data_IF_146467572809
#
_entry.id   IF_146467572809
#
_cell.length_a   1.000
_cell.length_b   1.000
_cell.length_c   1.000
_cell.angle_alpha   90.00
_cell.angle_beta   90.00
_cell.angle_gamma   90.00
#
_symmetry.space_group_name_H-M   'P 1'
#
loop_
_entity.id
_entity.type
_entity.pdbx_description
1 polymer ?
#
# COMPACT_ATOMS: atom_id res chain seq x y z
N UNK A 1 0.86 -3.68 7.89
CA UNK A 1 1.23 -3.38 6.69
C UNK A 1 1.50 -1.72 6.08
N UNK A 2 0.62 -0.94 6.26
CA UNK A 2 0.72 0.47 6.12
C UNK A 2 1.61 0.92 7.05
N UNK A 3 2.31 0.94 8.11
CA UNK A 3 3.48 1.87 8.02
C UNK A 3 4.95 2.04 7.37
N UNK A 4 4.79 -0.01 7.27
CA UNK A 4 5.82 -0.37 6.50
C UNK A 4 5.80 0.67 5.12
N UNK A 5 4.85 0.27 4.45
CA UNK A 5 4.78 0.65 3.61
C UNK A 5 4.85 2.35 2.94
N UNK A 6 3.93 2.99 4.00
CA UNK A 6 4.51 4.74 4.13
C UNK A 6 5.57 5.08 4.92
N UNK A 7 6.41 4.46 5.00
CA UNK A 7 7.88 4.55 5.54
C UNK A 7 9.02 4.14 4.35
N UNK A 8 8.61 3.48 3.36
CA UNK A 8 9.10 2.94 2.14
C UNK A 8 9.98 1.98 3.05
N UNK A 9 9.77 1.09 3.83
CA UNK A 9 10.60 -0.15 4.23
C UNK A 9 10.13 -1.48 3.52
N UNK A 10 10.78 -1.24 1.91
CA UNK A 10 9.94 -2.56 1.07
C UNK A 10 10.53 -4.71 1.78
N UNK A 11 11.38 -4.55 2.38
CA UNK A 11 12.01 -5.90 3.20
C UNK A 11 11.23 -6.26 4.37
N UNK A 12 10.69 -4.71 5.06
CA UNK A 12 9.35 -5.02 6.32
C UNK A 12 8.38 -4.96 5.35
N UNK A 13 8.08 -4.49 4.59
CA UNK A 13 6.54 -4.55 3.78
C UNK A 13 6.70 -6.04 2.88
N UNK A 14 7.50 -6.28 2.81
CA UNK A 14 7.45 -8.45 2.16
C UNK A 14 7.27 -8.88 3.28
N UNK A 15 8.37 -9.17 4.35
CA UNK A 15 8.30 -9.66 5.20
C UNK A 15 6.92 -10.04 5.71
N UNK A 16 6.57 -8.95 6.11
CA UNK A 16 4.69 -8.95 6.85
C UNK A 16 4.13 -9.78 5.87
N UNK A 17 4.15 -9.66 4.26
CA UNK A 17 2.83 -10.06 3.31
C UNK A 17 3.44 -11.28 3.07
N UNK A 18 4.87 -12.23 3.61
CA UNK A 18 5.11 -13.31 3.32
C UNK A 18 4.52 -14.16 4.80
N UNK A 19 4.41 -13.44 6.08
CA UNK A 19 3.94 -13.82 7.19
C UNK A 19 2.51 -13.57 7.20
N UNK A 20 1.55 -13.63 5.90
CA UNK A 20 -0.19 -13.22 5.63
C UNK A 20 -0.70 -12.18 6.27
N UNK A 21 -0.23 -10.96 6.25
CA UNK A 21 -0.93 -10.13 6.25
C UNK A 21 -1.14 -9.28 4.82
N UNK A 22 -2.68 -9.49 5.22
CA UNK A 22 -3.42 -8.40 4.42
C UNK A 22 -3.25 -7.71 3.38
N UNK A 23 -2.40 -7.44 1.72
CA UNK A 23 -2.02 -6.78 1.25
C UNK A 23 -2.94 -5.49 0.69
N UNK A 24 -4.19 -5.58 0.65
CA UNK A 24 -5.11 -5.10 0.04
C UNK A 24 -6.13 -4.53 1.79
N UNK A 25 -5.65 -4.63 2.93
CA UNK A 25 -6.34 -4.35 4.03
C UNK A 25 -6.59 -2.26 3.86
N UNK A 26 -7.64 -2.28 4.34
CA UNK A 26 -8.17 -0.70 4.08
C UNK A 26 -8.34 -0.30 6.00
N UNK A 27 -7.51 0.57 6.18
CA UNK A 27 -7.51 1.35 7.36
C UNK A 27 -8.63 2.38 7.95
N UNK A 28 -9.03 2.57 8.76
CA UNK A 28 -10.12 3.53 8.80
C UNK A 28 -10.88 4.79 7.82
N UNK A 29 -9.56 5.11 7.25
CA UNK A 29 -10.10 6.07 6.07
C UNK A 29 -10.31 5.25 4.79
N UNK A 30 -10.19 4.41 4.41
CA UNK A 30 -9.95 3.43 3.27
C UNK A 30 -8.68 3.30 2.42
N UNK A 31 -7.98 3.54 3.13
CA UNK A 31 -6.55 3.75 2.34
C UNK A 31 -6.10 2.09 2.71
N UNK A 32 -5.43 2.00 1.34
CA UNK A 32 -4.49 0.52 1.38
C UNK A 32 -2.79 0.93 1.38
N UNK A 33 -2.19 -0.39 2.15
CA UNK A 33 -0.57 -0.11 1.96
C UNK A 33 0.23 0.49 0.86
N UNK A 34 -0.76 0.20 -0.13
CA UNK A 34 -0.56 0.96 -1.51
C UNK A 34 -0.80 2.25 -1.43
N UNK A 35 -1.69 3.10 -0.68
CA UNK A 35 -1.82 4.06 -1.52
C UNK A 35 -1.02 4.98 -0.21
N UNK A 36 -0.50 4.17 0.59
CA UNK A 36 0.75 4.90 1.79
C UNK A 36 2.01 5.00 0.97
N UNK A 37 2.33 4.10 0.18
CA UNK A 37 3.59 4.30 -0.39
C UNK A 37 3.67 5.04 -1.48
N UNK A 38 2.52 4.96 -2.00
CA UNK A 38 2.47 6.00 -3.23
C UNK A 38 2.19 7.32 -3.08
N UNK A 39 1.33 7.80 -1.75
CA UNK A 39 0.92 8.90 -1.49
C UNK A 39 2.51 9.77 -0.31
N UNK A 40 3.50 8.83 -0.32
CA UNK A 40 4.98 9.07 0.34
C UNK A 40 6.12 9.17 -0.85
N UNK A 41 5.32 8.73 -2.07
CA UNK A 41 6.77 8.72 -2.93
C UNK A 41 7.56 7.45 -2.69
N UNK A 42 7.01 6.54 -2.23
CA UNK A 42 8.44 4.94 -1.95
C UNK A 42 7.70 4.40 -3.29
N UNK A 43 8.53 4.76 -4.05
CA UNK A 43 8.33 3.82 -5.38
C UNK A 43 8.59 2.39 -5.51
N UNK A 44 9.80 2.14 -5.09
CA UNK A 44 10.23 0.76 -4.71
C UNK A 44 9.15 0.11 -3.45
N UNK A 45 8.83 0.21 -2.99
CA UNK A 45 7.70 -0.02 -2.03
C UNK A 45 5.99 -0.40 -2.69
N UNK A 46 5.55 0.79 -3.81
CA UNK A 46 4.71 0.68 -4.50
C UNK A 46 4.63 -0.72 -5.48
N UNK A 47 5.84 -0.33 -6.28
CA UNK A 47 6.53 -1.71 -7.17
C UNK A 47 6.40 -3.09 -6.47
N UNK A 48 6.70 -3.38 -5.16
CA UNK A 48 6.54 -4.65 -4.64
C UNK A 48 5.16 -4.32 -4.26
N UNK A 49 4.49 -3.80 -3.84
CA UNK A 49 2.67 -4.25 -3.51
C UNK A 49 2.61 -4.37 -4.85
N UNK A 50 2.41 -3.74 -5.60
CA UNK A 50 1.71 -4.06 -7.27
C UNK A 50 2.16 -5.34 -7.15
N UNK A 51 3.35 -5.57 -7.21
CA UNK A 51 4.23 -7.50 -8.18
C UNK A 51 3.45 -8.44 -7.21
N UNK A 52 2.70 -8.35 -5.86
CA UNK A 52 2.05 -9.02 -5.18
C UNK A 52 0.49 -9.15 -4.93
N UNK A 53 0.34 -7.74 -5.89
CA UNK A 53 -0.81 -8.62 -6.51
C UNK A 53 -2.33 -7.47 -5.31
N UNK A 54 -1.40 -5.92 -4.99
CA UNK A 54 -2.33 -5.28 -4.27
C UNK A 54 -2.96 -4.39 -5.62
N UNK A 55 -4.47 -4.30 -5.24
CA UNK A 55 -5.40 -3.61 -5.63
C UNK A 55 -4.95 -2.17 -6.03
N UNK A 56 -4.52 -1.76 -7.32
CA UNK A 56 -4.43 -0.32 -7.83
C UNK A 56 -5.68 0.07 -7.92
N UNK A 57 -6.92 0.13 -8.13
CA UNK A 57 -8.05 0.42 -8.57
C UNK A 57 -8.99 0.86 -7.19
N UNK A 58 -8.09 0.29 -5.96
CA UNK A 58 -9.10 0.54 -4.25
C UNK A 58 -9.45 2.11 -4.13
N UNK A 59 -10.59 2.30 -3.66
CA UNK A 59 -11.17 3.40 -3.69
C UNK A 59 -10.90 3.66 -1.71
N UNK A 60 -10.57 5.02 -1.47
CA UNK A 60 -10.44 5.57 -0.28
C UNK A 60 -12.13 5.58 0.01
N UNK A 61 -11.86 6.36 1.21
CA UNK A 61 -13.67 6.79 1.97
C UNK A 61 -14.04 7.60 0.96
N UNK A 62 -12.88 8.68 -0.05
CA UNK A 62 -13.23 9.82 -0.78
C UNK A 62 -13.29 9.65 -2.24
N UNK A 63 -13.67 8.35 -2.20
CA UNK A 63 -13.58 7.84 -3.89
C UNK A 63 -11.96 7.75 -4.95
N UNK A 64 -11.18 8.46 -3.78
CA UNK A 64 -9.87 8.20 -4.50
C UNK A 64 -9.63 7.34 -4.78
N UNK A 65 -8.36 6.37 -5.63
CA UNK A 65 -7.40 5.60 -6.09
C UNK A 65 -5.76 5.90 -5.40
N UNK A 66 -4.75 5.16 -5.10
CA UNK A 66 -3.66 5.57 -4.71
C UNK A 66 -3.17 6.24 -5.60
N UNK A 67 -3.53 6.36 -7.31
CA UNK A 67 -2.86 6.93 -8.09
C UNK A 67 -3.82 8.78 -7.88
N UNK A 68 -4.88 9.29 -7.63
CA UNK A 68 -5.17 10.05 -7.14
C UNK A 68 -4.56 10.88 -6.01
N UNK A 69 -3.42 10.03 -4.94
CA UNK A 69 -2.90 10.47 -3.61
C UNK A 69 -1.37 10.32 -3.71
N UNK A 70 -0.92 10.06 -5.44
CA UNK A 70 0.54 10.41 -5.60
C UNK A 70 1.01 11.91 -5.74
#
# INVERSE_FOLDING_TARGET
LHIAAGMGRVLLARMLIDFGANINSADADGLSPLDYAVKYGHESTAKMLMSHGAEVTARDKSGRTALHNA
#
